data_IF_406842115211
#
_entry.id   IF_406842115211
#
_cell.length_a   1.000
_cell.length_b   1.000
_cell.length_c   1.000
_cell.angle_alpha   90.00
_cell.angle_beta   90.00
_cell.angle_gamma   90.00
#
_symmetry.space_group_name_H-M   'P 1'
#
loop_
_entity.id
_entity.type
_entity.pdbx_description
1 polymer ?
#
# COMPACT_ATOMS: atom_id res chain seq x y z
N UNK A 1 -19.88 -2.75 -1.73
CA UNK A 1 -19.41 -1.83 -2.78
C UNK A 1 -18.03 -1.14 -2.58
N UNK A 2 -18.09 -1.26 -1.13
CA UNK A 2 -16.70 -0.26 -0.74
C UNK A 2 -15.39 -0.83 -0.66
N UNK A 3 -15.46 -2.38 -0.37
CA UNK A 3 -14.37 -2.98 -0.96
C UNK A 3 -13.68 -3.24 -2.21
N UNK A 4 -14.73 -3.36 -2.97
CA UNK A 4 -13.67 -3.72 -4.65
C UNK A 4 -13.29 -2.08 -4.83
N UNK A 5 -13.89 -1.24 -4.77
CA UNK A 5 -12.77 -0.10 -5.34
C UNK A 5 -11.83 0.13 -4.20
N UNK A 6 -11.56 -0.11 -2.85
CA UNK A 6 -10.84 0.13 -1.91
C UNK A 6 -9.60 -0.77 -2.54
N UNK A 7 -9.92 -2.10 -2.26
CA UNK A 7 -8.47 -3.11 -3.39
C UNK A 7 -8.20 -2.62 -4.38
N UNK A 8 -8.78 -2.20 -5.35
CA UNK A 8 -8.97 -1.94 -7.15
C UNK A 8 -7.65 -0.11 -6.67
N UNK A 9 -8.42 -0.02 -6.03
CA UNK A 9 -7.29 1.71 -5.60
C UNK A 9 -5.96 1.35 -4.98
N UNK A 10 -6.00 0.18 -3.78
CA UNK A 10 -4.61 -0.51 -3.30
C UNK A 10 -3.89 -1.29 -4.30
N UNK A 11 -4.04 -1.93 -5.35
CA UNK A 11 -3.72 -2.42 -6.64
C UNK A 11 -2.88 -1.65 -7.51
N UNK A 12 -4.09 -0.65 -8.38
CA UNK A 12 -3.73 0.70 -9.23
C UNK A 12 -2.04 1.53 -8.67
N UNK A 13 -2.19 1.90 -7.59
CA UNK A 13 -1.52 2.82 -6.61
C UNK A 13 -0.45 2.03 -6.35
N UNK A 14 -0.59 0.83 -5.97
CA UNK A 14 0.52 0.42 -5.52
C UNK A 14 1.19 -0.36 -6.54
N UNK A 15 0.86 -0.90 -7.86
CA UNK A 15 1.24 -1.49 -9.14
C UNK A 15 2.60 0.22 -9.24
N UNK A 16 1.40 1.72 -9.91
CA UNK A 16 2.44 2.56 -9.38
C UNK A 16 3.99 2.73 -9.02
N UNK A 17 3.42 2.70 -7.68
CA UNK A 17 4.78 2.51 -6.61
C UNK A 17 5.73 1.90 -7.68
N UNK A 18 5.22 0.84 -7.47
CA UNK A 18 6.70 -0.44 -8.10
C UNK A 18 7.13 -0.15 -9.11
N UNK A 19 6.24 0.16 -10.18
CA UNK A 19 7.26 0.71 -11.79
C UNK A 19 8.01 1.94 -11.12
N UNK A 20 7.60 3.16 -9.92
CA UNK A 20 8.22 3.99 -9.57
C UNK A 20 10.06 3.41 -9.11
N UNK A 21 9.97 2.17 -8.73
CA UNK A 21 10.92 2.04 -7.70
C UNK A 21 11.57 1.03 -8.37
N UNK A 22 11.07 0.28 -9.45
CA UNK A 22 12.25 -0.39 -10.39
C UNK A 22 13.36 -0.30 -10.48
N UNK A 23 14.26 -0.92 -10.00
CA UNK A 23 15.19 -1.00 -10.17
C UNK A 23 16.50 -0.09 -9.10
N UNK A 24 15.60 0.80 -8.54
CA UNK A 24 16.06 1.88 -8.02
C UNK A 24 16.60 1.58 -6.37
N UNK A 25 17.75 1.89 -6.01
CA UNK A 25 18.31 1.71 -4.51
C UNK A 25 17.90 2.88 -3.95
N UNK A 26 17.92 2.58 -2.30
CA UNK A 26 17.38 3.45 -1.09
C UNK A 26 18.40 4.72 -1.92
N UNK A 27 19.50 4.78 -1.84
CA UNK A 27 20.10 6.05 -1.90
C UNK A 27 20.11 7.05 -3.00
N UNK A 28 20.04 6.21 -4.21
CA UNK A 28 18.84 7.15 -5.50
C UNK A 28 17.60 7.32 -5.28
N UNK A 29 16.98 6.67 -4.36
CA UNK A 29 15.64 6.58 -4.14
C UNK A 29 15.58 8.44 -3.38
N UNK A 30 16.37 8.50 -1.98
CA UNK A 30 16.86 9.50 -1.24
C UNK A 30 16.66 10.90 -1.88
N UNK A 31 17.43 10.69 -2.99
CA UNK A 31 17.95 11.62 -4.25
C UNK A 31 17.23 12.16 -4.93
N UNK A 32 16.28 11.42 -5.29
CA UNK A 32 14.81 12.00 -6.16
C UNK A 32 13.80 12.28 -5.46
N UNK A 33 13.91 13.93 -5.84
CA UNK A 33 13.21 14.69 -4.96
C UNK A 33 11.41 14.05 -5.85
N UNK A 34 11.53 14.46 -7.14
CA UNK A 34 9.96 13.91 -7.95
C UNK A 34 9.45 12.38 -7.38
N UNK A 35 10.42 11.80 -8.12
CA UNK A 35 10.48 10.20 -7.29
C UNK A 35 9.57 9.89 -6.31
N UNK A 36 10.30 10.54 -5.24
CA UNK A 36 9.75 10.37 -3.21
C UNK A 36 8.82 11.05 -3.06
N UNK A 37 8.43 12.43 -4.09
CA UNK A 37 7.17 12.84 -3.96
C UNK A 37 6.10 11.82 -4.48
N UNK A 38 5.84 11.62 -5.20
CA UNK A 38 5.30 11.01 -6.17
C UNK A 38 4.65 9.46 -5.45
N UNK A 39 5.83 8.84 -5.22
CA UNK A 39 5.71 7.80 -4.36
C UNK A 39 5.12 8.03 -2.95
N UNK A 40 5.33 8.64 -2.45
CA UNK A 40 4.77 8.99 -0.84
C UNK A 40 3.42 9.59 -1.26
N UNK A 41 3.03 10.09 -1.96
CA UNK A 41 1.89 10.15 -2.64
C UNK A 41 0.65 9.13 -2.60
N UNK A 42 1.25 7.84 -3.62
CA UNK A 42 0.88 6.77 -4.25
C UNK A 42 0.82 6.04 -2.64
N UNK A 43 2.05 5.74 -2.28
CA UNK A 43 2.12 4.87 -0.86
C UNK A 43 0.82 5.51 0.44
N UNK A 44 0.72 6.89 0.49
CA UNK A 44 -0.58 7.21 1.16
C UNK A 44 -1.92 7.00 1.16
N UNK A 45 -2.65 7.27 -0.53
CA UNK A 45 -3.06 6.46 -1.33
C UNK A 45 -3.60 5.03 -0.83
N UNK A 46 -2.03 4.62 -0.98
CA UNK A 46 -2.71 2.64 -0.47
C UNK A 46 -3.01 2.60 0.91
N UNK A 47 -2.33 3.26 1.98
CA UNK A 47 -2.47 3.22 3.14
C UNK A 47 -3.89 3.77 3.60
N UNK A 48 -4.64 4.65 2.92
CA UNK A 48 -6.11 5.33 3.05
C UNK A 48 -7.05 4.19 2.40
N UNK A 49 -6.73 4.08 1.60
CA UNK A 49 -7.94 2.50 1.34
C UNK A 49 -7.62 1.33 1.46
N UNK A 50 -6.46 0.87 2.20
CA UNK A 50 -6.59 -0.31 3.20
C UNK A 50 -7.04 -0.03 4.79
N UNK A 51 -6.83 1.51 5.13
CA UNK A 51 -7.38 1.98 6.53
C UNK A 51 -8.88 2.32 6.36
N UNK A 52 -9.33 2.58 4.98
CA UNK A 52 -11.23 1.90 4.97
C UNK A 52 -12.01 0.83 4.83
N UNK A 53 -11.14 -0.22 4.55
CA UNK A 53 -11.90 -1.64 4.72
C UNK A 53 -12.23 -2.08 5.52
N UNK A 54 -13.34 -2.71 5.55
CA UNK A 54 -14.30 -2.27 6.55
C UNK A 54 -13.29 -3.50 7.90
N UNK A 55 -13.57 -3.51 9.28
CA UNK A 55 -12.81 -3.83 10.21
C UNK A 55 -13.65 -5.62 10.17
N UNK A 56 -14.87 -6.00 9.55
CA UNK A 56 -15.33 -6.99 9.52
C UNK A 56 -14.94 -7.99 8.08
N UNK A 57 -14.07 -6.88 7.83
CA UNK A 57 -13.52 -7.93 6.14
C UNK A 57 -12.08 -7.79 6.37
N UNK A 58 -11.54 -7.18 7.38
CA UNK A 58 -10.24 -7.55 7.51
C UNK A 58 -9.85 -9.45 8.00
N UNK A 59 -10.37 -9.99 8.83
CA UNK A 59 -10.57 -11.30 8.95
C UNK A 59 -10.25 -12.39 8.04
N UNK A 60 -10.83 -11.81 6.42
CA UNK A 60 -10.47 -12.55 5.26
C UNK A 60 -10.00 -12.03 4.27
N UNK A 61 -8.81 -11.50 5.01
CA UNK A 61 -7.78 -10.79 4.20
C UNK A 61 -6.57 -11.01 5.44
N UNK A 62 -6.24 -11.98 6.15
CA UNK A 62 -5.59 -11.94 7.09
C UNK A 62 -3.71 -12.41 6.66
N UNK A 63 -3.26 -12.23 5.85
CA UNK A 63 -1.78 -12.03 5.24
C UNK A 63 -1.52 -10.86 4.97
N UNK A 64 -2.55 -9.81 4.81
CA UNK A 64 -1.99 -8.34 4.95
C UNK A 64 -1.54 -7.78 6.08
N UNK A 65 -1.03 -7.47 6.48
CA UNK A 65 -0.16 -6.36 7.68
C UNK A 65 -0.83 -5.22 8.17
N UNK A 66 -1.61 -5.39 8.41
CA UNK A 66 -2.74 -4.46 8.77
C UNK A 66 -2.16 -3.12 9.91
N UNK A 67 -1.66 -4.14 10.59
CA UNK A 67 -0.01 -3.96 12.12
C UNK A 67 0.94 -2.93 11.36
N UNK A 68 1.46 -3.27 10.41
CA UNK A 68 2.53 -2.66 9.64
C UNK A 68 2.28 -1.56 8.79
N UNK A 69 1.33 -1.34 8.11
CA UNK A 69 0.03 -0.13 7.59
C UNK A 69 -0.05 0.56 8.19
N UNK A 70 -1.05 0.53 9.42
CA UNK A 70 -0.93 0.92 10.25
C UNK A 70 0.50 2.15 10.78
N UNK A 71 1.37 1.11 11.37
CA UNK A 71 2.49 1.61 11.77
C UNK A 71 3.69 3.42 10.37
N UNK A 72 3.32 2.59 8.96
CA UNK A 72 4.10 3.37 8.42
C UNK A 72 3.30 4.19 7.47
N UNK A 73 2.00 4.21 8.06
CA UNK A 73 0.94 5.50 7.67
C UNK A 73 1.22 6.40 8.45
N UNK A 74 1.01 5.94 9.93
CA UNK A 74 1.64 7.13 10.56
C UNK A 74 2.94 7.89 10.70
N UNK A 75 3.96 7.17 10.67
CA UNK A 75 5.24 7.92 10.14
C UNK A 75 5.38 8.60 8.82
N UNK A 76 4.71 8.54 7.58
CA UNK A 76 5.00 8.72 6.69
C UNK A 76 3.92 10.06 6.55
N UNK A 77 2.92 9.97 7.52
CA UNK A 77 2.20 11.30 7.78
C UNK A 77 2.34 12.43 8.47
N UNK A 78 3.69 12.12 9.23
CA UNK A 78 4.58 12.87 10.27
C UNK A 78 5.79 13.83 9.12
N UNK A 79 5.80 14.65 8.74
CA UNK A 79 6.78 15.34 7.86
C UNK A 79 7.72 15.46 9.12
N UNK A 80 7.99 15.93 10.13
CA UNK A 80 9.18 15.81 11.64
C UNK A 80 9.68 14.31 11.78
N UNK A 81 8.51 13.44 12.00
CA UNK A 81 9.48 12.40 12.16
C UNK A 81 10.93 12.09 11.25
N UNK A 82 11.73 11.65 12.05
CA UNK A 82 13.22 11.11 11.33
C UNK A 82 13.42 9.72 10.91
N UNK A 83 11.98 8.98 11.08
CA UNK A 83 11.75 7.29 10.90
C UNK A 83 11.16 7.97 9.39
N UNK A 84 10.47 8.80 8.72
CA UNK A 84 9.50 8.95 7.48
C UNK A 84 10.37 8.43 6.15
N UNK A 85 11.13 8.59 5.96
CA UNK A 85 11.64 7.95 4.62
C UNK A 85 12.24 7.05 4.71
N UNK A 86 12.86 6.04 5.77
CA UNK A 86 13.11 4.63 6.05
C UNK A 86 11.36 3.95 6.35
N UNK A 87 10.93 4.64 7.26
CA UNK A 87 9.70 3.69 6.91
C UNK A 87 8.43 4.01 5.56
N UNK A 88 8.71 4.95 4.53
CA UNK A 88 8.17 5.15 3.25
C UNK A 88 9.08 3.82 2.56
N UNK A 89 10.21 3.79 2.59
CA UNK A 89 11.18 2.61 2.03
C UNK A 89 10.81 1.18 2.45
N UNK A 90 10.94 0.86 3.91
CA UNK A 90 10.83 -0.20 4.17
C UNK A 90 8.71 -0.70 3.57
N UNK A 91 8.02 0.59 3.77
CA UNK A 91 6.48 -0.01 3.16
C UNK A 91 7.00 -0.24 1.86
N UNK A 92 7.17 0.44 0.57
CA UNK A 92 7.18 0.51 -0.71
C UNK A 92 8.29 -0.68 -1.00
N UNK A 93 9.33 -1.32 -0.02
CA UNK A 93 9.79 -2.54 -0.85
C UNK A 93 9.64 -3.68 -0.29
N UNK A 94 9.07 -3.67 1.11
CA UNK A 94 8.20 -5.28 1.96
C UNK A 94 6.85 -4.97 2.03
N UNK A 95 6.21 -4.04 2.58
CA UNK A 95 4.84 -4.09 2.73
C UNK A 95 3.90 -4.22 1.88
N UNK A 96 4.19 -3.13 0.27
CA UNK A 96 3.41 -3.12 -0.60
C UNK A 96 3.45 -4.23 -1.73
N UNK A 97 4.47 -4.74 -1.74
CA UNK A 97 4.44 -6.13 -2.49
C UNK A 97 4.29 -7.48 -2.17
N UNK A 98 4.10 -7.74 -0.67
CA UNK A 98 3.78 -8.47 0.00
C UNK A 98 1.84 -8.84 -0.27
N UNK A 99 1.65 -7.50 0.19
CA UNK A 99 0.01 -6.96 0.03
C UNK A 99 -0.67 -7.23 -1.42
N UNK A 100 0.23 -6.45 -2.15
CA UNK A 100 -0.21 -6.82 -3.67
C UNK A 100 -0.08 -8.66 -4.38
N UNK A 101 0.64 -9.02 -3.72
CA UNK A 101 0.91 -10.23 -3.97
C UNK A 101 -0.22 -11.68 -3.46
N UNK A 102 -0.94 -11.06 -2.51
CA UNK A 102 -2.08 -11.62 -2.00
C UNK A 102 -3.11 -11.16 -2.07
N UNK A 103 -2.96 -10.29 -2.27
CA UNK A 103 -4.55 -9.20 -3.21
C UNK A 103 -4.66 -10.19 -4.18
N UNK A 104 -3.88 -10.80 -5.31
CA UNK A 104 -3.65 -11.64 -6.48
C UNK A 104 -4.69 -12.94 -5.87
N UNK A 105 -4.00 -13.38 -4.74
CA UNK A 105 -4.38 -14.57 -4.73
C UNK A 105 -5.99 -14.61 -3.97
N UNK A 106 -6.03 -13.56 -2.97
CA UNK A 106 -7.67 -13.68 -2.38
C UNK A 106 -8.71 -13.39 -3.69
N UNK A 107 -7.83 -12.74 -4.94
CA UNK A 107 -8.88 -12.12 -5.89
C UNK A 107 -9.25 -13.93 -6.53
N UNK A 108 -8.24 -14.61 -6.94
CA UNK A 108 -8.62 -15.87 -7.09
C UNK A 108 -9.24 -17.24 -6.42
N UNK A 109 -8.88 -16.59 -4.96
CA UNK A 109 -9.91 -17.58 -4.27
C UNK A 109 -11.34 -17.07 -3.33
N UNK A 110 -11.46 -15.79 -3.50
CA UNK A 110 -12.37 -15.19 -2.76
C UNK A 110 -13.20 -13.99 -3.74
N UNK A 111 -13.70 -14.06 -4.89
CA UNK A 111 -13.24 -13.10 -5.94
C UNK A 111 -14.64 -12.08 -5.40
N UNK A 112 -15.39 -12.68 -4.85
CA UNK A 112 -16.68 -11.63 -4.14
C UNK A 112 -16.37 -11.04 -3.59
N UNK A 113 -14.73 -10.63 -2.53
CA UNK A 113 -14.61 -9.86 -1.73
C UNK A 113 -13.88 -8.76 -3.00
N UNK A 114 -13.88 -8.72 -4.33
CA UNK A 114 -13.69 -8.14 -5.56
C UNK A 114 -14.84 -7.81 -6.36
N UNK A 115 -15.88 -8.60 -5.94
CA UNK A 115 -17.26 -8.03 -6.82
C UNK A 115 -17.50 -7.02 -6.62
N UNK A 116 -18.24 -6.68 -7.65
CA UNK A 116 -19.09 -5.01 -7.71
C UNK A 116 -20.54 -5.78 -7.16
N UNK A 117 -21.04 -5.77 -6.20
CA UNK A 117 -22.64 -6.11 -5.97
C UNK A 117 -23.40 -4.81 -6.59
N UNK A 118 -23.88 -4.57 -7.35
CA UNK A 118 -24.97 -3.75 -7.72
C UNK A 118 -26.02 -3.61 -7.05
#
# INVERSE_FOLDING_TARGET
MLNSALLTIVEDAGSAVLTLIEGVEQQEFLRSRLTRTEVLLQTKTVSDALAGVPEATRPLLPEIDWAGWNAAARAIADPTSPDAEDALWFAITALLPATLMWLRVYRKDQPQLFAFKA
#
